data_IF_205935219551
#
_entry.id   IF_205935219551
#
_cell.length_a   1.000
_cell.length_b   1.000
_cell.length_c   1.000
_cell.angle_alpha   90.00
_cell.angle_beta   90.00
_cell.angle_gamma   90.00
#
_symmetry.space_group_name_H-M   'P 1'
#
loop_
_entity.id
_entity.type
_entity.pdbx_description
1 polymer ?
#
# COMPACT_ATOMS: atom_id res chain seq x y z
N UNK A 1 18.71 -3.41 -14.77
CA UNK A 1 17.65 -3.44 -14.25
C UNK A 1 16.50 -2.70 -14.33
N UNK A 2 15.44 -2.70 -14.85
CA UNK A 2 14.66 -1.65 -14.95
C UNK A 2 13.93 -1.25 -13.97
N UNK A 3 14.84 -0.07 -13.43
CA UNK A 3 14.28 0.33 -12.09
C UNK A 3 13.29 1.11 -12.80
N UNK A 4 11.90 1.42 -12.19
CA UNK A 4 10.98 2.24 -11.93
C UNK A 4 11.20 2.95 -10.44
N UNK A 5 11.31 4.37 -11.10
CA UNK A 5 11.06 5.27 -9.79
C UNK A 5 9.30 5.53 -9.63
N UNK A 6 8.93 5.12 -8.05
CA UNK A 6 7.90 5.42 -7.65
C UNK A 6 7.78 6.32 -6.47
N UNK A 7 8.08 8.17 -6.97
CA UNK A 7 7.55 8.91 -6.04
C UNK A 7 6.81 8.84 -5.16
N UNK A 8 6.95 8.80 -3.92
CA UNK A 8 5.55 8.55 -2.87
C UNK A 8 5.77 10.05 -2.07
N UNK A 9 4.61 10.68 -1.59
CA UNK A 9 4.29 11.61 -0.64
C UNK A 9 3.58 10.80 0.78
N UNK A 10 4.10 11.76 1.82
CA UNK A 10 3.00 11.19 2.89
C UNK A 10 2.68 12.50 2.85
N UNK A 11 1.16 12.38 3.00
CA UNK A 11 0.17 13.31 2.94
C UNK A 11 -0.84 12.92 4.49
N UNK A 12 -0.81 12.32 5.26
CA UNK A 12 -1.10 12.28 6.64
C UNK A 12 -0.46 11.48 7.48
N UNK A 13 0.04 11.89 8.27
CA UNK A 13 1.02 11.11 9.10
C UNK A 13 0.53 11.27 10.63
N UNK A 14 -0.16 10.15 11.29
CA UNK A 14 -0.71 10.36 12.62
C UNK A 14 0.09 9.20 13.67
N UNK A 15 1.14 9.08 13.96
CA UNK A 15 1.65 8.01 15.17
C UNK A 15 1.02 7.57 15.96
N UNK A 16 0.53 6.28 16.31
CA UNK A 16 -0.02 5.19 17.23
C UNK A 16 0.48 5.75 18.33
N UNK A 17 -0.34 6.17 19.59
CA UNK A 17 -0.31 6.38 20.67
C UNK A 17 -0.65 5.66 21.73
N UNK A 18 -0.70 5.29 22.94
CA UNK A 18 -1.20 4.51 23.55
C UNK A 18 -1.44 3.27 23.03
N UNK A 19 -2.83 3.39 23.83
CA UNK A 19 -3.89 2.37 23.00
C UNK A 19 -4.86 2.91 21.62
N UNK A 20 -4.35 4.39 21.29
CA UNK A 20 -4.74 4.86 19.66
C UNK A 20 -4.45 4.35 18.74
N UNK A 21 -5.03 4.02 17.37
CA UNK A 21 -4.47 3.55 16.19
C UNK A 21 -3.66 4.84 15.96
N UNK A 22 -2.80 4.61 15.08
CA UNK A 22 -1.51 5.17 14.12
C UNK A 22 -2.02 5.06 12.75
N UNK A 23 -2.01 6.06 12.01
CA UNK A 23 -2.52 6.62 10.38
C UNK A 23 -1.47 7.05 9.69
N UNK A 24 -1.11 6.57 8.06
CA UNK A 24 -0.56 6.76 7.66
C UNK A 24 -1.10 7.09 5.98
N UNK A 25 -1.21 7.92 5.38
CA UNK A 25 -1.53 8.36 4.08
C UNK A 25 -0.61 8.75 3.04
N UNK A 26 -0.17 7.77 2.24
CA UNK A 26 0.59 8.09 0.85
C UNK A 26 0.13 8.34 -0.38
N UNK A 27 0.72 9.54 -0.98
CA UNK A 27 0.06 9.63 -2.69
C UNK A 27 1.18 9.08 -3.83
N UNK A 28 0.56 8.14 -4.17
CA UNK A 28 2.06 7.72 -5.59
C UNK A 28 1.72 8.84 -6.58
N UNK A 29 3.13 9.40 -6.97
CA UNK A 29 2.91 10.28 -7.83
C UNK A 29 4.41 10.09 -9.28
N UNK A 30 4.35 8.86 -8.97
CA UNK A 30 5.30 8.23 -10.05
C UNK A 30 4.91 8.43 -11.41
N UNK A 31 5.11 8.07 -12.62
CA UNK A 31 5.38 8.38 -14.35
C UNK A 31 4.41 7.27 -14.53
N UNK A 32 5.20 6.26 -13.94
CA UNK A 32 4.10 4.80 -14.13
C UNK A 32 2.92 4.59 -13.22
N UNK A 33 3.22 4.34 -11.59
CA UNK A 33 1.93 4.57 -11.10
C UNK A 33 2.15 5.49 -10.15
N UNK A 34 0.68 5.29 -10.33
CA UNK A 34 -0.38 6.25 -9.69
C UNK A 34 -1.44 5.64 -8.29
N UNK A 35 -1.86 6.48 -7.51
CA UNK A 35 -2.61 6.30 -7.03
C UNK A 35 -2.68 6.66 -4.90
N UNK A 36 -3.25 5.79 -4.15
CA UNK A 36 -2.80 6.26 -2.85
C UNK A 36 -2.88 5.02 -1.66
N UNK A 37 -2.50 4.84 -1.13
CA UNK A 37 -2.31 3.48 0.31
C UNK A 37 -2.32 4.72 1.32
N UNK A 38 -3.45 3.87 2.49
CA UNK A 38 -3.56 4.21 4.08
C UNK A 38 -3.04 3.18 4.50
N UNK A 39 -2.32 3.12 5.44
CA UNK A 39 -2.24 2.36 6.11
C UNK A 39 -2.28 2.21 7.74
N UNK A 40 -3.16 1.95 8.55
CA UNK A 40 -3.43 1.82 9.83
C UNK A 40 -2.78 0.45 10.97
N UNK A 41 -2.14 1.22 11.97
CA UNK A 41 -1.56 0.66 12.58
C UNK A 41 -2.23 0.45 13.85
N UNK A 42 -2.62 -0.37 14.45
CA UNK A 42 -3.57 -0.83 16.08
C UNK A 42 -2.85 -1.42 16.68
N UNK A 43 -2.51 -1.04 18.06
CA UNK A 43 -1.69 -1.64 19.18
C UNK A 43 -2.48 -2.59 19.41
N UNK A 44 -1.82 -4.03 20.06
CA UNK A 44 -2.93 -5.06 20.60
C UNK A 44 -2.18 -5.29 22.16
N UNK A 45 -2.63 -6.18 22.84
CA UNK A 45 -1.99 -6.83 23.85
C UNK A 45 -0.54 -7.02 23.75
N UNK A 46 0.08 -8.04 22.58
CA UNK A 46 1.19 -8.47 22.14
C UNK A 46 1.81 -7.97 21.21
N UNK A 47 1.13 -7.27 20.39
CA UNK A 47 1.98 -6.66 19.61
C UNK A 47 1.40 -5.64 18.39
N UNK A 48 0.75 -5.46 17.28
CA UNK A 48 -0.29 -4.37 16.36
C UNK A 48 -1.31 -5.34 15.34
N UNK A 49 -1.87 -5.13 14.85
CA UNK A 49 -2.80 -5.34 13.90
C UNK A 49 -2.41 -4.41 12.85
N UNK A 50 -2.40 -4.66 11.90
CA UNK A 50 -1.96 -3.34 10.64
C UNK A 50 -2.92 -3.93 9.67
N UNK A 51 -3.83 -2.87 8.96
CA UNK A 51 -4.38 -2.86 7.73
C UNK A 51 -3.45 -1.87 6.94
N UNK A 52 -4.02 -2.05 5.65
CA UNK A 52 -3.65 -1.43 4.64
C UNK A 52 -4.64 -1.60 3.41
N UNK A 53 -4.46 -0.44 2.81
CA UNK A 53 -5.71 0.11 1.84
C UNK A 53 -5.19 0.74 0.89
N UNK A 54 -5.32 -0.20 -0.52
CA UNK A 54 -4.33 0.52 -1.51
C UNK A 54 -5.08 0.57 -2.99
N UNK A 55 -5.38 1.69 -3.40
CA UNK A 55 -5.62 1.82 -5.24
C UNK A 55 -4.53 2.64 -5.71
N UNK A 56 -4.04 1.63 -6.58
CA UNK A 56 -2.59 1.53 -7.59
C UNK A 56 -3.43 1.49 -8.53
N UNK A 57 -3.30 2.52 -9.72
CA UNK A 57 -3.02 2.19 -11.25
C UNK A 57 -1.74 2.94 -11.87
N UNK A 58 -1.67 1.61 -13.42
CA UNK A 58 -0.40 1.59 -14.28
C UNK A 58 -1.02 2.56 -15.09
N UNK A 59 -0.41 3.70 -15.93
CA UNK A 59 -1.02 4.57 -16.58
C UNK A 59 -0.72 4.05 -17.92
N UNK A 60 -0.03 3.23 -18.36
CA UNK A 60 0.75 3.07 -19.49
C UNK A 60 -0.87 1.35 -19.70
N UNK A 61 -1.57 0.72 -19.27
CA UNK A 61 -2.18 0.08 -19.57
C UNK A 61 -3.58 0.56 -20.16
N UNK A 62 -4.16 0.39 -21.22
CA UNK A 62 -5.51 1.30 -21.89
C UNK A 62 -6.35 0.23 -20.81
N UNK A 63 -7.68 0.72 -20.78
CA UNK A 63 -8.85 0.66 -20.10
C UNK A 63 -9.26 -0.85 -19.94
N UNK A 64 -9.36 -1.67 -21.07
CA UNK A 64 -8.72 -3.35 -21.41
C UNK A 64 -7.89 -4.08 -20.20
N UNK A 65 -6.98 -3.11 -19.58
CA UNK A 65 -6.27 -4.19 -18.53
C UNK A 65 -6.74 -3.85 -17.39
N UNK A 66 -7.23 -2.71 -17.05
CA UNK A 66 -7.42 -2.02 -15.76
C UNK A 66 -8.26 -2.90 -14.85
N UNK A 67 -9.24 -3.57 -15.35
CA UNK A 67 -10.15 -4.58 -14.10
C UNK A 67 -9.59 -5.94 -14.25
N UNK A 68 -8.96 -6.45 -14.79
CA UNK A 68 -8.05 -7.64 -14.38
C UNK A 68 -6.52 -7.69 -13.30
N UNK A 69 -6.11 -6.43 -13.36
CA UNK A 69 -5.05 -5.65 -12.42
C UNK A 69 -4.95 -5.48 -10.79
N UNK A 70 -6.68 -5.14 -10.80
CA UNK A 70 -6.88 -4.95 -9.16
C UNK A 70 -6.96 -6.24 -8.36
N UNK A 71 -7.57 -7.72 -9.41
CA UNK A 71 -7.61 -8.57 -8.62
C UNK A 71 -6.26 -9.37 -8.22
N UNK A 72 -5.84 -9.18 -9.40
CA UNK A 72 -4.08 -9.76 -9.30
C UNK A 72 -3.47 -8.68 -8.46
N UNK A 73 -3.64 -8.00 -8.24
CA UNK A 73 -2.76 -6.87 -7.20
C UNK A 73 -3.05 -7.60 -5.75
N UNK A 74 -4.28 -7.56 -5.51
CA UNK A 74 -4.73 -8.38 -3.92
C UNK A 74 -3.92 -9.81 -3.61
N UNK A 75 -3.86 -10.39 -4.72
CA UNK A 75 -3.43 -11.76 -4.64
C UNK A 75 -1.64 -12.03 -4.32
N UNK A 76 -1.26 -11.11 -5.36
CA UNK A 76 0.11 -10.62 -5.22
C UNK A 76 0.70 -9.83 -4.52
N UNK A 77 0.33 -8.73 -4.18
CA UNK A 77 0.46 -8.15 -2.76
C UNK A 77 0.27 -8.79 -1.45
N UNK A 78 -1.05 -9.85 -1.16
CA UNK A 78 -1.03 -11.03 -0.09
C UNK A 78 0.36 -11.75 0.07
N UNK A 79 0.57 -12.75 -1.03
CA UNK A 79 1.97 -13.15 -1.02
C UNK A 79 3.46 -12.84 -1.08
N UNK A 80 3.60 -11.42 -1.20
CA UNK A 80 4.18 -10.74 -0.83
C UNK A 80 4.45 -10.18 0.61
N UNK A 81 3.62 -9.76 1.27
CA UNK A 81 3.34 -9.37 2.59
C UNK A 81 3.44 -10.49 3.51
N UNK A 82 2.99 -11.95 2.66
CA UNK A 82 3.23 -13.27 3.51
C UNK A 82 4.75 -13.46 3.72
N UNK A 83 5.37 -12.97 2.52
CA UNK A 83 7.40 -13.53 2.15
C UNK A 83 7.91 -12.43 3.20
N UNK A 84 7.64 -11.23 3.34
CA UNK A 84 7.93 -10.40 4.02
C UNK A 84 7.82 -10.36 5.49
N UNK A 85 7.10 -11.25 6.08
CA UNK A 85 6.33 -11.51 7.57
C UNK A 85 6.73 -13.15 8.07
N UNK A 86 7.24 -13.63 6.65
CA UNK A 86 8.19 -15.12 7.30
C UNK A 86 9.53 -15.19 7.54
N UNK A 87 9.72 -15.59 8.55
CA UNK A 87 10.77 -15.20 9.76
C UNK A 87 12.12 -15.25 8.90
#
# INVERSE_FOLDING_TARGET
>A
PLRFDDPMDVTLWQPPSGSSAGVCRIVKRGRVVTGWAVLTVTPTATGCTIQWKEDASIRFTGPLLAWPTRLLAKRVFGRLVDGLLDP
#
